data_IF_944001482070
#
_entry.id   IF_944001482070
#
_cell.length_a   1.000
_cell.length_b   1.000
_cell.length_c   1.000
_cell.angle_alpha   90.00
_cell.angle_beta   90.00
_cell.angle_gamma   90.00
#
_symmetry.space_group_name_H-M   'P 1'
#
loop_
_entity.id
_entity.type
_entity.pdbx_description
1 polymer ?
#
# COMPACT_ATOMS: atom_id res chain seq x y z
N UNK A 1 8.53 -22.84 -11.92
CA UNK A 1 7.35 -22.76 -11.12
C UNK A 1 5.70 -22.76 -12.05
N UNK A 2 4.81 -23.64 -11.67
CA UNK A 2 3.74 -23.69 -12.52
C UNK A 2 2.44 -23.16 -12.10
N UNK A 3 2.36 -22.63 -13.44
CA UNK A 3 0.76 -21.76 -13.16
C UNK A 3 -0.64 -23.02 -13.35
N UNK A 4 -1.04 -22.52 -11.92
CA UNK A 4 -2.27 -23.33 -11.83
C UNK A 4 -3.71 -22.41 -12.19
N UNK A 5 -4.53 -23.50 -12.08
CA UNK A 5 -6.02 -22.30 -12.48
C UNK A 5 -7.35 -22.39 -11.89
N UNK A 6 -7.56 -21.29 -11.19
CA UNK A 6 -8.76 -21.22 -10.23
C UNK A 6 -10.21 -20.50 -11.33
N UNK A 7 -11.18 -21.11 -10.27
CA UNK A 7 -12.07 -20.68 -11.18
C UNK A 7 -13.15 -20.42 -10.30
N UNK A 8 -13.53 -18.75 -10.38
CA UNK A 8 -14.42 -17.92 -9.65
C UNK A 8 -15.22 -16.95 -10.65
N UNK A 9 -16.51 -17.27 -10.19
CA UNK A 9 -17.96 -16.55 -10.67
C UNK A 9 -17.43 -17.38 -12.16
N UNK A 10 -17.74 -18.22 -12.87
CA UNK A 10 -17.35 -19.00 -13.91
C UNK A 10 -16.34 -18.67 -14.63
N UNK A 11 -15.38 -17.60 -14.23
CA UNK A 11 -14.17 -17.56 -14.88
C UNK A 11 -13.04 -18.11 -14.40
N UNK A 12 -12.11 -18.53 -14.91
CA UNK A 12 -10.74 -19.38 -15.28
C UNK A 12 -9.83 -18.02 -14.99
N UNK A 13 -8.77 -18.56 -14.13
CA UNK A 13 -8.04 -17.48 -13.45
C UNK A 13 -6.82 -18.23 -13.26
N UNK A 14 -5.38 -17.59 -14.35
CA UNK A 14 -4.57 -18.75 -13.89
C UNK A 14 -3.30 -17.61 -12.47
N UNK A 15 -2.84 -18.78 -11.55
CA UNK A 15 -2.20 -18.45 -10.72
C UNK A 15 -1.10 -19.13 -10.26
N UNK A 16 -0.12 -19.05 -9.82
CA UNK A 16 1.05 -19.44 -9.19
C UNK A 16 1.27 -19.18 -7.87
N UNK A 17 2.46 -19.93 -7.61
CA UNK A 17 3.16 -19.96 -5.62
C UNK A 17 4.57 -20.33 -5.90
N UNK A 18 5.08 -19.48 -5.55
CA UNK A 18 6.43 -19.35 -5.78
C UNK A 18 7.13 -18.87 -3.85
N UNK A 19 8.63 -19.06 -3.40
CA UNK A 19 8.90 -18.87 -2.46
C UNK A 19 8.81 -19.82 -1.35
N UNK A 20 9.02 -19.74 -0.23
CA UNK A 20 8.17 -20.24 1.29
C UNK A 20 8.23 -19.63 2.36
N UNK A 21 7.62 -20.12 3.02
CA UNK A 21 7.18 -18.95 3.99
C UNK A 21 5.98 -18.79 4.65
N UNK A 22 5.70 -17.74 5.47
CA UNK A 22 3.83 -17.34 5.62
C UNK A 22 3.43 -16.70 4.09
N UNK A 23 2.39 -17.13 4.00
CA UNK A 23 1.26 -17.06 2.30
C UNK A 23 1.20 -15.36 2.67
N UNK A 24 1.71 -14.42 1.09
CA UNK A 24 1.71 -13.49 0.58
C UNK A 24 0.94 -13.76 -0.45
N UNK A 25 0.10 -12.97 -0.11
CA UNK A 25 -1.24 -12.25 -1.77
C UNK A 25 -1.14 -11.70 -1.74
N UNK A 26 -0.97 -11.50 -3.03
CA UNK A 26 -0.62 -10.17 -4.41
C UNK A 26 -1.79 -10.29 -5.17
N UNK A 27 -3.06 -9.01 -4.60
CA UNK A 27 -3.99 -8.67 -5.85
C UNK A 27 -3.17 -8.09 -6.77
N UNK A 28 -3.82 -8.64 -7.96
CA UNK A 28 -3.62 -8.59 -9.46
C UNK A 28 -3.83 -6.35 -9.93
N UNK A 29 -2.29 -6.27 -10.44
CA UNK A 29 -2.12 -4.60 -10.52
C UNK A 29 -3.01 -4.54 -11.39
N UNK A 30 -2.57 -3.42 -12.64
CA UNK A 30 -3.50 -2.95 -13.53
C UNK A 30 -3.20 -4.03 -14.85
N UNK A 31 -1.93 -4.51 -15.08
CA UNK A 31 -2.03 -5.55 -16.22
C UNK A 31 -0.62 -6.51 -15.69
N UNK A 32 -1.17 -7.75 -16.46
CA UNK A 32 0.19 -8.42 -15.95
C UNK A 32 0.17 -9.85 -16.29
N UNK A 33 0.93 -10.70 -16.92
CA UNK A 33 1.25 -11.76 -17.56
C UNK A 33 2.10 -12.72 -16.77
N UNK A 34 1.90 -13.52 -15.67
CA UNK A 34 2.32 -14.57 -15.12
C UNK A 34 3.77 -15.43 -15.74
N UNK A 35 3.64 -15.45 -17.19
CA UNK A 35 4.67 -16.00 -18.14
C UNK A 35 5.80 -14.97 -18.29
N UNK A 36 5.17 -13.86 -18.65
CA UNK A 36 5.85 -13.28 -18.76
C UNK A 36 6.84 -12.40 -18.20
N UNK A 37 6.52 -12.17 -17.30
CA UNK A 37 7.00 -11.55 -15.97
C UNK A 37 8.37 -12.17 -15.72
N UNK A 38 8.70 -13.39 -16.18
CA UNK A 38 9.66 -14.05 -16.07
C UNK A 38 10.49 -14.27 -16.72
N UNK A 39 10.36 -13.25 -18.14
CA UNK A 39 11.39 -12.69 -19.15
C UNK A 39 11.63 -11.40 -18.26
N UNK A 40 11.77 -10.94 -17.82
CA UNK A 40 12.20 -9.82 -17.08
C UNK A 40 12.92 -9.90 -16.28
N UNK A 41 13.90 -9.82 -16.08
CA UNK A 41 15.55 -10.20 -14.92
C UNK A 41 14.55 -9.60 -13.61
N UNK A 42 14.26 -7.90 -13.89
CA UNK A 42 14.47 -7.37 -12.75
C UNK A 42 13.03 -7.71 -12.00
N UNK A 43 11.66 -7.88 -12.81
CA UNK A 43 10.48 -8.53 -12.16
C UNK A 43 10.89 -10.01 -11.48
N UNK A 44 11.49 -10.50 -11.86
CA UNK A 44 11.98 -12.27 -11.22
C UNK A 44 12.56 -12.10 -10.13
N UNK A 45 14.00 -11.07 -10.46
CA UNK A 45 14.50 -10.94 -8.97
C UNK A 45 13.31 -9.96 -7.67
N UNK A 46 13.19 -9.61 -8.30
CA UNK A 46 11.99 -8.77 -7.11
C UNK A 46 11.00 -9.66 -6.40
N UNK A 47 10.22 -10.67 -7.52
CA UNK A 47 9.46 -11.77 -6.61
C UNK A 47 10.42 -12.64 -6.16
N UNK A 48 11.37 -13.18 -6.40
CA UNK A 48 12.43 -14.21 -6.00
C UNK A 48 12.91 -13.59 -4.41
N UNK A 49 13.08 -12.45 -4.26
CA UNK A 49 13.49 -11.38 -2.99
C UNK A 49 12.57 -11.62 -2.05
N UNK A 50 11.35 -11.73 -2.18
CA UNK A 50 9.78 -12.08 -1.51
C UNK A 50 10.34 -13.32 -1.08
N UNK A 51 9.76 -14.12 -2.25
CA UNK A 51 10.07 -15.52 -1.85
C UNK A 51 10.93 -16.35 -0.91
N UNK A 52 12.08 -15.51 -0.71
CA UNK A 52 13.07 -15.98 0.70
C UNK A 52 12.60 -15.43 1.88
N UNK A 53 11.32 -14.79 1.86
CA UNK A 53 11.00 -14.40 3.35
C UNK A 53 8.80 -15.25 3.19
N UNK A 54 8.33 -15.23 1.94
CA UNK A 54 7.24 -15.57 2.08
C UNK A 54 7.26 -16.67 1.05
N UNK A 55 6.02 -17.46 0.85
CA UNK A 55 5.40 -17.79 0.08
C UNK A 55 4.34 -16.89 -1.18
N UNK A 56 4.80 -16.52 -1.81
CA UNK A 56 4.16 -15.31 -2.77
C UNK A 56 3.23 -16.34 -3.74
N UNK A 57 2.21 -15.26 -3.66
CA UNK A 57 0.91 -16.11 -4.58
C UNK A 57 0.60 -14.67 -5.38
N UNK A 58 0.42 -14.47 -6.74
CA UNK A 58 0.24 -14.16 -7.66
C UNK A 58 -0.76 -14.92 -8.41
N UNK A 59 -1.43 -13.71 -9.42
CA UNK A 59 -2.44 -14.23 -10.31
C UNK A 59 -2.86 -13.38 -11.80
N UNK A 60 -3.29 -13.56 -12.00
CA UNK A 60 -3.55 -12.50 -13.72
C UNK A 60 -4.97 -12.74 -13.37
N UNK A 61 -6.08 -11.35 -13.40
CA UNK A 61 -7.06 -10.80 -13.76
C UNK A 61 -7.58 -11.32 -14.76
N UNK A 62 -9.16 -11.49 -14.74
CA UNK A 62 -9.96 -11.54 -15.97
C UNK A 62 -9.32 -10.55 -17.07
N UNK A 63 -9.39 -11.13 -18.19
CA UNK A 63 -9.12 -10.10 -19.54
C UNK A 63 -7.33 -9.77 -19.87
N UNK A 64 -6.62 -10.26 -18.81
CA UNK A 64 -5.37 -10.33 -18.80
C UNK A 64 -4.15 -11.46 -18.69
N UNK A 65 -3.29 -11.68 -19.12
CA UNK A 65 -1.99 -12.86 -18.84
C UNK A 65 -2.73 -14.15 -19.63
N UNK A 66 -2.07 -15.37 -18.61
CA UNK A 66 -2.81 -16.29 -18.87
C UNK A 66 -4.26 -16.78 -18.39
N UNK A 67 -5.38 -15.73 -17.43
CA UNK A 67 -6.80 -16.05 -17.27
C UNK A 67 -7.80 -15.82 -18.89
N UNK A 68 -8.73 -16.00 -18.41
CA UNK A 68 -9.70 -15.83 -19.59
C UNK A 68 -10.06 -14.47 -19.82
N UNK A 69 -9.96 -14.41 -21.45
CA UNK A 69 -9.55 -12.98 -21.96
C UNK A 69 -10.82 -12.08 -22.25
N UNK A 70 -12.11 -13.17 -22.24
CA UNK A 70 -13.21 -12.40 -22.44
C UNK A 70 -14.03 -11.68 -20.97
N UNK A 71 -13.99 -10.54 -21.49
CA UNK A 71 -14.34 -9.70 -20.07
C UNK A 71 -15.60 -8.84 -20.03
N UNK A 72 -16.46 -9.18 -19.36
CA UNK A 72 -17.33 -8.66 -18.67
C UNK A 72 -17.61 -7.47 -17.40
N UNK A 73 -18.67 -6.39 -17.58
CA UNK A 73 -18.57 -5.41 -16.34
C UNK A 73 -18.73 -5.76 -15.74
N UNK A 74 -18.95 -7.03 -14.89
CA UNK A 74 -18.83 -7.62 -13.73
C UNK A 74 -17.33 -8.28 -13.20
N UNK A 75 -16.78 -8.30 -13.84
CA UNK A 75 -15.39 -9.17 -13.94
C UNK A 75 -14.46 -7.41 -13.72
N UNK A 76 -14.51 -6.66 -13.77
CA UNK A 76 -13.89 -5.52 -13.41
C UNK A 76 -14.50 -4.98 -11.74
N UNK A 77 -15.10 -5.19 -11.16
CA UNK A 77 -15.83 -4.44 -9.93
C UNK A 77 -14.91 -4.62 -9.23
N UNK A 78 -14.68 -4.14 -7.94
CA UNK A 78 -14.07 -4.36 -6.82
C UNK A 78 -14.23 -5.12 -6.01
N UNK A 79 -15.59 -5.70 -6.30
CA UNK A 79 -16.24 -7.04 -5.29
C UNK A 79 -15.94 -8.06 -6.00
N UNK A 80 -15.63 -8.40 -7.12
CA UNK A 80 -14.64 -9.67 -8.19
C UNK A 80 -13.50 -9.14 -7.57
N UNK A 81 -12.65 -8.29 -7.58
CA UNK A 81 -11.37 -8.53 -7.16
C UNK A 81 -11.52 -9.01 -5.28
N UNK A 82 -11.95 -8.13 -4.76
CA UNK A 82 -12.09 -8.89 -3.61
C UNK A 82 -12.68 -10.67 -3.07
N UNK A 83 -13.82 -11.40 -3.84
CA UNK A 83 -14.16 -12.56 -4.20
C UNK A 83 -12.62 -13.22 -4.61
N UNK A 84 -12.49 -12.91 -5.53
CA UNK A 84 -11.04 -13.67 -5.77
C UNK A 84 -9.90 -13.79 -5.24
N UNK A 85 -9.55 -12.82 -4.10
CA UNK A 85 -9.16 -12.85 -2.89
C UNK A 85 -9.10 -13.73 -1.90
N UNK A 86 -10.47 -13.96 -1.73
CA UNK A 86 -11.29 -14.90 -0.81
C UNK A 86 -10.93 -16.14 -1.31
N UNK A 87 -11.48 -16.53 -2.75
CA UNK A 87 -11.50 -17.78 -3.35
C UNK A 87 -9.88 -18.63 -3.26
N UNK A 88 -9.30 -17.44 -3.44
CA UNK A 88 -7.58 -17.77 -3.60
C UNK A 88 -7.19 -18.57 -2.10
N UNK A 89 -7.53 -17.43 -1.16
CA UNK A 89 -7.28 -18.33 0.24
C UNK A 89 -8.17 -19.37 0.24
N UNK A 90 -9.41 -19.84 0.01
CA UNK A 90 -9.46 -21.00 0.15
C UNK A 90 -9.26 -21.95 -0.39
N UNK A 91 -8.80 -21.83 -2.11
CA UNK A 91 -7.68 -22.92 -2.93
C UNK A 91 -6.64 -23.00 -2.34
N UNK A 92 -6.00 -22.39 -1.81
CA UNK A 92 -4.81 -22.79 -0.65
C UNK A 92 -4.99 -23.54 0.58
N UNK A 93 -6.08 -23.63 1.17
CA UNK A 93 -6.40 -24.16 2.52
C UNK A 93 -5.97 -23.22 3.43
N UNK A 94 -5.92 -21.51 3.46
CA UNK A 94 -5.63 -20.92 4.20
C UNK A 94 -6.57 -19.82 4.92
N UNK A 95 -6.71 -20.00 6.17
CA UNK A 95 -7.27 -19.26 6.65
C UNK A 95 -7.03 -17.57 6.53
N UNK A 96 -5.92 -17.45 7.17
CA UNK A 96 -5.79 -16.21 6.93
C UNK A 96 -4.26 -15.62 5.83
N UNK A 97 -3.58 -14.51 5.72
CA UNK A 97 -2.78 -14.38 5.02
C UNK A 97 -2.29 -12.57 4.80
N UNK A 98 -0.50 -12.71 4.84
CA UNK A 98 -0.26 -11.43 4.23
C UNK A 98 -0.71 -10.75 2.85
N UNK A 99 -0.94 -9.37 3.17
CA UNK A 99 -2.19 -9.18 1.98
C UNK A 99 -1.10 -7.96 1.08
N UNK A 100 -0.44 -8.20 -0.22
CA UNK A 100 0.32 -6.76 -0.68
C UNK A 100 -0.42 -6.27 -1.82
N UNK A 101 -0.64 -5.40 -1.61
CA UNK A 101 -1.62 -4.49 -2.93
C UNK A 101 -0.65 -3.46 -3.52
N UNK A 102 -0.20 -3.76 -4.70
CA UNK A 102 0.03 -2.26 -5.30
C UNK A 102 -0.68 -1.36 -6.13
N UNK A 103 -0.26 -0.23 -6.25
CA UNK A 103 -1.07 0.52 -7.78
C UNK A 103 -2.58 0.16 -7.42
N UNK A 104 -2.91 -0.36 -8.24
CA UNK A 104 -4.83 -0.72 -8.42
C UNK A 104 -5.09 -1.53 -7.57
N UNK A 105 -4.30 -3.12 -7.27
CA UNK A 105 -4.65 -3.85 -6.26
C UNK A 105 -4.73 -3.47 -4.71
N UNK A 106 -3.76 -2.00 -4.61
CA UNK A 106 -4.50 -1.68 -3.49
C UNK A 106 -5.39 -1.40 -2.87
N UNK A 107 -6.41 -1.36 -3.90
CA UNK A 107 -7.55 -1.00 -3.64
C UNK A 107 -8.51 -2.19 -3.48
N UNK A 108 -8.33 -3.16 -4.24
CA UNK A 108 -8.80 -4.74 -3.36
C UNK A 108 -8.51 -5.40 -2.67
N UNK A 109 -6.88 -4.75 -1.89
CA UNK A 109 -6.85 -4.73 -0.38
C UNK A 109 -7.03 -4.38 0.63
N UNK A 110 -7.26 -3.18 0.13
CA UNK A 110 -8.03 -2.57 1.58
C UNK A 110 -9.36 -3.05 1.26
N UNK A 111 -9.77 -3.19 0.60
CA UNK A 111 -11.65 -3.69 0.22
C UNK A 111 -11.55 -4.97 1.39
N UNK A 112 -10.67 -5.79 0.78
CA UNK A 112 -10.31 -7.10 1.49
C UNK A 112 -10.41 -7.41 2.98
N UNK A 113 -9.01 -6.43 3.36
CA UNK A 113 -8.97 -6.46 4.83
C UNK A 113 -9.72 -5.69 5.56
N UNK A 114 -10.50 -4.49 4.97
CA UNK A 114 -11.97 -3.80 5.83
C UNK A 114 -12.86 -4.81 5.51
N UNK A 115 -13.35 -5.87 5.04
CA UNK A 115 -14.51 -6.86 5.00
C UNK A 115 -14.46 -7.93 5.23
N UNK A 116 -13.08 -8.43 5.22
CA UNK A 116 -12.91 -10.08 6.00
C UNK A 116 -11.63 -9.53 6.54
N UNK A 117 -11.70 -9.16 7.87
CA UNK A 117 -10.41 -8.64 8.88
C UNK A 117 -9.78 -9.67 9.37
N UNK A 118 -10.69 -10.95 9.28
CA UNK A 118 -10.06 -12.11 9.98
C UNK A 118 -9.18 -13.47 9.06
N UNK A 119 -9.11 -13.01 7.68
CA UNK A 119 -8.73 -13.55 6.89
C UNK A 119 -7.40 -12.80 6.24
N UNK A 120 -6.73 -11.46 6.92
CA UNK A 120 -5.51 -10.64 6.97
C UNK A 120 -5.04 -10.56 8.21
N UNK A 121 -3.84 -11.23 7.87
CA UNK A 121 -2.56 -10.83 9.33
C UNK A 121 -2.03 -9.87 9.09
N UNK A 122 -1.69 -8.94 7.80
CA UNK A 122 -1.20 -7.85 7.47
C UNK A 122 -1.47 -7.33 6.60
N UNK A 123 -1.31 -6.21 6.12
CA UNK A 123 -1.75 -5.39 4.82
C UNK A 123 -0.05 -4.52 4.80
N UNK A 124 0.26 -4.91 3.41
CA UNK A 124 1.61 -4.29 2.73
C UNK A 124 0.39 -3.96 1.47
N UNK A 125 0.90 -2.09 1.72
CA UNK A 125 0.15 -1.52 0.89
C UNK A 125 1.80 -0.45 -0.32
N UNK A 126 1.79 -1.05 -1.24
CA UNK A 126 2.87 -0.48 -2.41
C UNK A 126 2.46 0.55 -3.52
N UNK A 127 2.84 2.09 -3.38
CA UNK A 127 2.33 2.86 -4.31
C UNK A 127 0.97 2.58 -4.27
N UNK A 128 0.04 2.80 -3.04
CA UNK A 128 -1.61 2.53 -3.33
C UNK A 128 -2.10 3.95 -3.08
N UNK A 129 -3.26 3.87 -3.46
CA UNK A 129 -4.34 5.06 -3.08
C UNK A 129 -5.55 4.34 -3.17
N UNK A 130 -6.58 5.11 -2.56
CA UNK A 130 -7.48 5.28 -2.01
C UNK A 130 -8.94 6.17 -3.14
N UNK A 131 -8.46 7.14 -3.41
CA UNK A 131 -9.18 7.99 -4.04
C UNK A 131 -8.31 7.97 -5.71
N UNK A 132 -8.88 7.28 -6.44
CA UNK A 132 -8.52 7.29 -7.91
C UNK A 132 -8.98 8.33 -9.07
N UNK A 133 -9.94 9.09 -8.85
CA UNK A 133 -10.21 10.32 -9.04
C UNK A 133 -8.78 11.89 -8.55
N UNK A 134 -8.34 11.38 -8.16
CA UNK A 134 -7.51 12.22 -7.11
C UNK A 134 -5.89 11.83 -8.00
N UNK A 135 -5.91 10.89 -8.54
CA UNK A 135 -4.55 10.59 -9.23
C UNK A 135 -4.19 11.62 -10.82
N UNK A 136 -5.33 12.10 -10.96
CA UNK A 136 -4.66 13.18 -11.93
C UNK A 136 -6.25 14.34 -12.21
N UNK A 137 -5.97 14.94 -13.30
CA UNK A 137 -7.05 15.86 -13.75
C UNK A 137 -8.03 15.46 -14.95
N UNK A 138 -9.12 15.86 -14.76
CA UNK A 138 -10.00 14.53 -15.57
C UNK A 138 -9.52 14.77 -16.96
N UNK A 139 -9.37 15.68 -17.50
CA UNK A 139 -9.17 15.67 -19.49
C UNK A 139 -7.79 14.82 -19.09
N UNK A 140 -6.68 14.85 -18.59
CA UNK A 140 -5.46 13.80 -18.38
C UNK A 140 -6.02 12.72 -18.53
N UNK A 141 -6.89 12.02 -17.30
CA UNK A 141 -7.24 10.38 -17.35
C UNK A 141 -7.83 10.44 -18.62
N UNK A 142 -9.01 11.17 -18.94
CA UNK A 142 -9.56 10.91 -20.63
C UNK A 142 -8.87 10.65 -21.84
N UNK A 143 -7.81 11.89 -21.57
CA UNK A 143 -7.05 12.02 -22.89
C UNK A 143 -5.57 10.18 -22.87
N UNK A 144 -5.60 9.65 -21.44
CA UNK A 144 -4.54 8.52 -21.63
C UNK A 144 -5.78 7.89 -21.89
N UNK A 145 -6.52 7.63 -21.42
CA UNK A 145 -7.57 6.38 -21.81
C UNK A 145 -7.98 6.43 -23.28
N UNK A 146 -7.98 7.79 -24.03
CA UNK A 146 -8.39 7.74 -25.09
C UNK A 146 -7.40 7.28 -25.77
N UNK A 147 -6.15 7.55 -25.71
CA UNK A 147 -4.79 6.83 -26.48
C UNK A 147 -4.75 5.23 -25.83
N UNK A 148 -4.84 4.71 -24.81
CA UNK A 148 -5.07 3.46 -25.06
C UNK A 148 -5.72 2.67 -25.60
N UNK A 149 -7.51 3.14 -25.94
CA UNK A 149 -8.21 3.01 -26.62
C UNK A 149 -7.83 2.56 -28.30
N UNK A 150 -7.68 4.00 -28.49
CA UNK A 150 -7.35 4.17 -29.81
C UNK A 150 -6.07 3.84 -30.62
N UNK A 151 -5.25 3.90 -29.66
CA UNK A 151 -3.83 3.24 -30.14
C UNK A 151 -3.43 2.89 -29.62
N UNK A 152 -3.13 1.46 -29.25
CA UNK A 152 -2.56 0.62 -28.05
C UNK A 152 -0.78 0.63 -28.10
N UNK A 153 -0.35 0.93 -29.35
CA UNK A 153 1.17 1.28 -29.39
C UNK A 153 1.69 2.73 -28.87
N UNK A 154 0.48 3.44 -29.13
CA UNK A 154 1.18 5.02 -28.47
C UNK A 154 1.26 5.27 -27.36
N UNK A 155 -0.27 4.71 -26.41
CA UNK A 155 -0.91 4.24 -25.02
C UNK A 155 0.08 3.97 -24.05
N UNK A 156 0.58 2.41 -24.71
CA UNK A 156 1.70 1.43 -23.92
C UNK A 156 2.89 2.56 -23.75
N UNK A 157 3.58 2.97 -24.51
CA UNK A 157 4.73 3.40 -24.58
C UNK A 157 4.58 4.87 -23.80
N UNK A 158 3.19 5.67 -23.89
CA UNK A 158 3.06 6.66 -22.53
C UNK A 158 3.07 6.13 -21.30
N UNK A 159 2.23 4.98 -21.00
CA UNK A 159 2.32 4.74 -19.69
C UNK A 159 3.74 3.93 -19.36
N UNK A 160 4.22 3.20 -20.08
CA UNK A 160 5.72 2.86 -20.13
C UNK A 160 6.65 3.93 -19.17
N UNK A 161 6.28 5.38 -19.97
CA UNK A 161 7.31 6.38 -19.11
C UNK A 161 6.59 6.67 -17.96
N UNK A 162 5.65 7.09 -17.99
CA UNK A 162 4.93 6.82 -16.54
C UNK A 162 4.91 6.12 -15.50
N UNK A 163 5.03 4.89 -15.59
CA UNK A 163 5.01 3.99 -14.68
C UNK A 163 6.91 3.24 -14.69
N UNK A 164 7.60 3.46 -15.45
CA UNK A 164 9.29 3.33 -15.16
C UNK A 164 10.14 4.25 -14.67
N UNK A 165 9.24 5.49 -14.87
CA UNK A 165 10.15 6.68 -14.41
C UNK A 165 11.75 6.96 -15.57
N UNK A 166 12.39 7.20 -14.60
CA UNK A 166 13.79 7.29 -15.40
C UNK A 166 14.49 6.17 -16.38
N UNK A 167 14.00 5.04 -16.34
CA UNK A 167 14.22 3.50 -17.04
C UNK A 167 14.95 4.03 -18.66
N UNK A 168 15.73 3.61 -19.30
CA UNK A 168 16.34 3.49 -20.48
C UNK A 168 15.22 3.03 -21.41
N UNK A 169 15.43 3.74 -22.64
CA UNK A 169 14.37 3.52 -23.76
C UNK A 169 14.10 2.10 -24.04
N UNK A 170 15.05 1.60 -23.99
CA UNK A 170 14.99 0.00 -24.10
C UNK A 170 14.40 -1.08 -23.04
N UNK A 171 14.24 -0.59 -21.97
CA UNK A 171 13.19 -0.99 -20.95
C UNK A 171 11.87 -0.36 -20.95
N UNK A 172 11.63 0.93 -21.72
CA UNK A 172 10.42 1.48 -21.48
C UNK A 172 9.92 0.54 -22.87
N UNK A 173 10.64 0.31 -24.01
CA UNK A 173 9.70 -0.28 -24.75
C UNK A 173 9.44 -1.83 -24.64
N UNK A 174 10.06 -2.49 -23.86
CA UNK A 174 10.12 -3.99 -23.52
C UNK A 174 9.42 -3.91 -23.32
N UNK A 175 8.61 -3.25 -21.72
CA UNK A 175 7.55 -2.99 -20.92
C UNK A 175 6.13 -2.24 -21.92
N UNK A 176 6.85 -1.91 -22.95
CA UNK A 176 5.67 -1.19 -23.93
C UNK A 176 5.02 -2.55 -24.56
N UNK A 177 5.62 -3.41 -25.09
CA UNK A 177 5.35 -4.73 -25.58
C UNK A 177 4.97 -5.94 -24.64
N UNK A 178 5.66 -6.08 -23.49
CA UNK A 178 4.45 -6.71 -22.24
C UNK A 178 3.36 -6.25 -21.96
N UNK A 179 2.79 -4.84 -22.10
CA UNK A 179 1.80 -4.61 -22.13
C UNK A 179 0.83 -4.52 -22.94
N UNK A 180 0.91 -4.59 -24.35
CA UNK A 180 0.38 -4.81 -25.10
C UNK A 180 0.22 -6.59 -25.50
N UNK A 181 0.94 -7.25 -25.28
CA UNK A 181 0.56 -8.93 -24.79
C UNK A 181 0.37 -9.52 -24.03
N UNK A 182 0.14 -8.25 -22.47
CA UNK A 182 -0.76 -9.05 -21.27
C UNK A 182 -2.18 -8.85 -21.93
N UNK A 183 -2.41 -7.66 -22.49
CA UNK A 183 -3.72 -7.27 -22.45
C UNK A 183 -3.81 -7.00 -24.09
N UNK A 184 -5.93 -6.41 -24.26
CA UNK A 184 -5.99 -5.52 -25.54
C UNK A 184 -5.87 -4.24 -24.72
N UNK A 185 -6.18 -3.61 -26.42
CA UNK A 185 -6.50 -2.02 -26.10
C UNK A 185 -7.58 -1.51 -25.31
N UNK A 186 -8.79 -2.54 -25.41
CA UNK A 186 -10.16 -1.97 -24.57
C UNK A 186 -9.83 -2.62 -23.01
N UNK A 187 -9.41 -4.22 -22.95
CA UNK A 187 -9.23 -4.35 -21.65
C UNK A 187 -8.34 -3.48 -20.77
N UNK A 188 -7.45 -3.00 -21.36
CA UNK A 188 -6.56 -2.39 -20.74
C UNK A 188 -6.83 -0.67 -20.66
N UNK A 189 -7.78 -0.10 -21.97
CA UNK A 189 -8.50 0.88 -21.13
C UNK A 189 -9.80 1.13 -20.11
N UNK A 190 -10.27 -0.32 -20.37
CA UNK A 190 -11.53 -0.30 -19.46
C UNK A 190 -11.15 -0.48 -17.95
N UNK A 191 -9.67 -1.55 -17.67
CA UNK A 191 -8.88 -1.43 -16.48
C UNK A 191 -8.30 -0.19 -16.76
N UNK A 192 -7.97 0.74 -16.74
CA UNK A 192 -7.32 2.21 -16.85
C UNK A 192 -8.88 3.07 -16.10
N UNK A 193 -9.71 2.71 -16.78
CA UNK A 193 -10.97 3.76 -16.26
C UNK A 193 -11.36 3.69 -14.73
N UNK A 194 -10.98 1.90 -14.12
CA UNK A 194 -11.47 1.78 -13.34
C UNK A 194 -10.50 2.02 -12.14
N UNK A 195 -9.03 1.88 -12.53
CA UNK A 195 -8.15 3.12 -11.61
C UNK A 195 -8.29 4.06 -11.28
N UNK A 196 -8.96 5.09 -12.29
CA UNK A 196 -9.47 6.33 -11.92
C UNK A 196 -11.15 6.44 -11.43
N UNK A 197 -11.59 5.30 -11.41
CA UNK A 197 -12.73 5.65 -10.84
C UNK A 197 -12.80 5.37 -9.38
N UNK A 198 -12.25 3.97 -8.51
CA UNK A 198 -12.08 3.35 -7.71
C UNK A 198 -11.83 4.43 -6.69
N UNK A 199 -12.63 4.58 -5.48
CA UNK A 199 -12.58 5.04 -4.51
C UNK A 199 -13.26 4.47 -3.46
N UNK A 200 -12.14 4.13 -2.12
CA UNK A 200 -12.13 2.92 -1.16
C UNK A 200 -12.02 3.85 0.24
N UNK A 201 -12.48 5.01 0.17
CA UNK A 201 -11.72 6.22 1.31
C UNK A 201 -12.47 5.79 2.40
N UNK A 202 -14.10 5.47 2.55
CA UNK A 202 -14.52 5.15 3.31
C UNK A 202 -14.08 3.61 4.14
N UNK A 203 -13.82 2.83 3.23
CA UNK A 203 -13.34 1.23 3.65
C UNK A 203 -11.76 1.52 4.89
N UNK A 204 -11.53 2.48 4.57
CA UNK A 204 -9.95 2.89 5.16
C UNK A 204 -10.25 2.99 6.71
N UNK A 205 -10.81 3.54 7.66
CA UNK A 205 -10.94 3.45 8.85
C UNK A 205 -11.90 2.23 9.26
N UNK A 206 -12.05 0.88 8.94
CA UNK A 206 -12.78 -0.25 8.73
C UNK A 206 -11.29 -0.89 8.69
N UNK A 207 -10.50 -1.00 8.17
CA UNK A 207 -8.80 -2.00 8.01
C UNK A 207 -9.02 -2.31 9.37
N UNK A 208 -8.48 -3.51 10.38
CA UNK A 208 -8.23 -3.62 11.67
C UNK A 208 -6.62 -4.16 11.38
N UNK A 209 -6.26 -4.64 10.47
CA UNK A 209 -4.87 -5.23 10.18
C UNK A 209 -3.95 -4.41 10.15
N UNK A 210 -3.00 -4.84 10.79
CA UNK A 210 -1.02 -4.45 11.02
C UNK A 210 -1.04 -3.84 9.77
N UNK A 211 -0.45 -2.39 9.69
CA UNK A 211 -0.63 -1.78 7.71
C UNK A 211 0.78 -1.26 7.56
N UNK A 212 1.60 -1.51 6.68
CA UNK A 212 2.37 -0.77 6.16
C UNK A 212 2.12 -0.27 4.74
N UNK A 213 2.50 1.30 4.56
CA UNK A 213 2.27 2.02 2.95
C UNK A 213 3.56 2.12 2.82
N UNK A 214 4.63 1.76 1.59
CA UNK A 214 5.59 2.00 1.48
C UNK A 214 5.25 2.86 0.07
N UNK A 215 5.90 4.16 -0.07
CA UNK A 215 5.65 4.62 -1.48
C UNK A 215 6.38 5.62 -2.12
N UNK A 216 6.91 5.76 -3.19
CA UNK A 216 8.23 6.62 -3.34
C UNK A 216 7.78 8.05 -3.67
N UNK A 217 8.47 9.04 -3.10
CA UNK A 217 7.77 10.39 -3.30
C UNK A 217 7.97 11.25 -4.51
N UNK A 218 8.73 10.97 -5.02
CA UNK A 218 8.24 11.52 -6.90
C UNK A 218 7.93 10.30 -7.95
N UNK A 219 6.67 9.57 -7.40
CA UNK A 219 5.93 8.29 -8.08
C UNK A 219 5.31 9.25 -8.61
N UNK A 220 5.10 8.63 -9.95
CA UNK A 220 4.61 10.09 -11.36
C UNK A 220 3.86 9.05 -12.07
N UNK A 221 3.58 8.07 -11.28
CA UNK A 221 2.04 7.28 -11.62
C UNK A 221 0.86 7.75 -10.79
N UNK A 222 1.68 7.40 -9.13
CA UNK A 222 0.34 7.43 -8.21
C UNK A 222 1.46 8.97 -7.55
N UNK A 223 0.61 10.06 -7.43
CA UNK A 223 1.18 10.85 -6.18
C UNK A 223 1.18 10.87 -4.92
N UNK A 224 2.26 10.97 -4.60
CA UNK A 224 2.97 10.31 -2.83
C UNK A 224 1.84 10.98 -2.04
N UNK A 225 1.41 12.01 -2.34
CA UNK A 225 0.24 12.18 -1.15
C UNK A 225 -1.08 11.72 -1.34
N UNK A 226 -1.41 10.40 -1.91
CA UNK A 226 -2.12 9.63 -2.37
C UNK A 226 -1.97 8.36 -0.91
N UNK A 227 -0.82 8.26 -1.15
CA UNK A 227 -0.21 6.70 -0.51
C UNK A 227 -0.04 7.53 1.36
N UNK A 228 -0.02 9.09 1.55
CA UNK A 228 0.12 9.79 2.65
C UNK A 228 -1.38 9.55 3.29
N UNK A 229 -2.18 9.85 2.28
CA UNK A 229 -4.05 9.34 2.54
C UNK A 229 -3.76 8.46 3.02
N UNK A 230 -3.68 7.24 2.23
CA UNK A 230 -4.24 6.00 2.52
C UNK A 230 -3.35 5.80 4.42
N UNK A 231 -2.43 5.67 4.57
CA UNK A 231 -1.36 5.52 6.03
C UNK A 231 -2.50 6.53 6.76
N UNK A 232 -2.87 7.72 6.45
CA UNK A 232 -3.56 8.25 7.57
C UNK A 232 -4.63 7.70 7.89
N UNK A 233 -5.28 7.00 7.12
CA UNK A 233 -7.25 7.03 7.16
C UNK A 233 -7.17 5.61 7.53
N UNK A 234 -5.63 4.63 8.00
CA UNK A 234 -6.14 3.46 8.70
C UNK A 234 -5.18 3.56 10.21
N UNK A 235 -5.86 3.09 11.08
CA UNK A 235 -5.46 3.41 12.04
C UNK A 235 -4.29 2.58 12.32
N UNK A 236 -3.35 3.18 13.09
CA UNK A 236 -1.68 2.57 13.35
C UNK A 236 -1.02 2.40 12.29
N UNK A 237 -1.35 2.76 11.22
CA UNK A 237 -0.94 1.85 9.81
C UNK A 237 0.22 3.09 9.62
N UNK A 238 1.71 2.17 9.49
CA UNK A 238 2.98 3.01 9.43
C UNK A 238 3.25 3.41 7.98
N UNK A 239 4.02 5.03 7.48
CA UNK A 239 4.76 5.21 6.40
C UNK A 239 6.27 5.02 6.18
N UNK A 240 6.51 4.20 5.12
CA UNK A 240 8.07 4.44 4.83
C UNK A 240 7.93 5.09 3.11
N UNK A 241 8.66 6.56 3.26
CA UNK A 241 8.52 6.99 2.07
C UNK A 241 10.14 6.50 1.74
N UNK A 242 10.16 6.60 0.10
CA UNK A 242 11.11 5.91 -0.59
C UNK A 242 11.03 6.85 -1.75
N UNK A 243 12.87 6.94 -1.92
CA UNK A 243 13.04 7.81 -2.83
C UNK A 243 12.85 7.37 -4.15
N UNK A 244 12.57 8.00 -5.08
CA UNK A 244 12.74 7.75 -6.62
C UNK A 244 11.30 7.69 -7.23
N UNK A 245 11.56 7.86 -9.03
CA UNK A 245 10.33 8.61 -9.67
C UNK A 245 9.52 7.02 -10.66
N UNK A 246 10.19 6.15 -10.48
CA UNK A 246 9.73 4.58 -10.59
C UNK A 246 8.29 4.43 -9.77
N UNK A 247 7.15 3.86 -10.22
CA UNK A 247 6.17 3.73 -9.95
C UNK A 247 6.17 1.85 -9.57
N UNK A 248 6.64 0.82 -10.25
CA UNK A 248 6.66 -0.40 -10.23
C UNK A 248 8.25 -0.59 -8.91
N UNK A 249 7.84 -1.31 -8.31
CA UNK A 249 8.45 -1.82 -7.52
C UNK A 249 10.34 -2.41 -7.53
N UNK A 250 10.04 -3.32 -9.04
CA UNK A 250 10.93 -3.77 -9.37
C UNK A 250 12.05 -2.57 -10.44
N UNK A 251 11.52 -1.83 -10.43
CA UNK A 251 12.10 -0.50 -11.25
C UNK A 251 12.99 0.45 -10.06
N UNK A 252 13.69 1.28 -10.91
CA UNK A 252 15.36 2.06 -9.78
C UNK A 252 16.03 1.30 -8.48
N UNK A 253 15.54 1.68 -7.14
CA UNK A 253 15.82 0.69 -6.03
C UNK A 253 15.05 0.00 -5.61
N UNK A 254 15.10 -1.64 -5.91
CA UNK A 254 14.25 -2.69 -6.11
C UNK A 254 14.75 -3.11 -4.53
N UNK A 255 15.53 -3.40 -4.54
CA UNK A 255 16.40 -4.08 -3.13
C UNK A 255 15.50 -2.72 -1.50
N UNK A 256 16.05 -1.38 -1.79
CA UNK A 256 15.05 -0.87 -1.07
C UNK A 256 13.91 -0.85 -0.41
N UNK A 257 12.99 -1.46 -1.65
CA UNK A 257 11.53 -1.92 -1.62
C UNK A 257 11.19 -3.32 -0.82
N UNK A 258 12.22 -4.27 -1.58
CA UNK A 258 12.07 -5.46 -0.92
C UNK A 258 12.19 -5.29 0.72
N UNK A 259 13.39 -4.33 1.07
CA UNK A 259 13.93 -4.28 2.72
C UNK A 259 12.61 -3.86 3.05
N UNK A 260 11.68 -2.90 3.02
CA UNK A 260 11.05 -1.83 3.24
C UNK A 260 9.52 -2.91 3.52
N UNK A 261 9.23 -3.96 2.80
CA UNK A 261 8.24 -4.63 2.60
C UNK A 261 8.37 -5.93 3.49
N UNK A 262 9.73 -6.17 3.76
CA UNK A 262 9.97 -7.08 4.24
C UNK A 262 10.92 -6.69 5.52
N UNK A 263 10.87 -5.78 6.29
CA UNK A 263 11.43 -5.46 7.52
C UNK A 263 10.43 -6.04 8.48
N UNK A 264 10.40 -6.96 9.38
CA UNK A 264 9.65 -6.89 10.25
C UNK A 264 9.31 -6.05 10.39
N UNK A 265 8.39 -5.69 11.24
CA UNK A 265 7.86 -4.86 12.29
C UNK A 265 8.58 -5.67 13.07
N UNK A 266 9.58 -5.16 14.04
CA UNK A 266 10.05 -5.66 15.57
C UNK A 266 8.46 -5.39 16.01
N UNK A 267 7.64 -6.61 16.52
CA UNK A 267 6.89 -5.69 16.65
C UNK A 267 7.15 -4.89 17.95
N UNK A 268 7.02 -3.52 17.90
CA UNK A 268 6.16 -2.74 18.66
C UNK A 268 5.05 -3.34 19.34
N UNK A 269 4.96 -4.08 20.15
CA UNK A 269 4.00 -4.29 21.34
C UNK A 269 3.97 -2.66 21.33
N UNK A 270 2.92 -2.44 21.29
CA UNK A 270 2.46 -0.96 20.99
C UNK A 270 3.20 -0.49 23.03
N UNK A 271 3.98 0.01 22.56
CA UNK A 271 4.67 0.47 23.89
C UNK A 271 4.03 0.75 24.57
N UNK A 272 3.82 -0.02 25.63
CA UNK A 272 3.07 0.47 26.61
C UNK A 272 2.73 2.14 26.37
N UNK A 273 1.30 3.32 26.16
CA UNK A 273 1.72 4.64 25.75
C UNK A 273 2.51 4.95 27.16
N UNK A 274 2.55 4.37 28.19
CA UNK A 274 3.13 4.62 28.88
C UNK A 274 5.48 5.00 28.44
N UNK A 275 5.92 4.28 27.39
CA UNK A 275 7.03 4.01 27.26
C UNK A 275 7.17 5.34 25.73
N UNK A 276 6.08 6.01 25.17
CA UNK A 276 6.09 7.10 24.63
C UNK A 276 6.82 8.34 25.42
N UNK A 277 6.36 8.40 26.43
CA UNK A 277 6.63 9.75 27.36
C UNK A 277 7.91 9.12 27.90
N UNK A 278 9.24 9.16 28.33
CA UNK A 278 10.31 9.48 29.57
C UNK A 278 9.63 9.32 30.94
N UNK A 279 10.07 8.65 31.82
CA UNK A 279 9.87 9.18 33.34
C UNK A 279 9.81 10.27 33.67
N UNK A 280 10.57 11.14 33.45
CA UNK A 280 10.50 12.73 33.95
C UNK A 280 9.70 13.46 32.84
N UNK A 281 8.77 12.97 31.93
CA UNK A 281 7.96 13.89 30.90
C UNK A 281 6.55 13.27 31.66
N UNK A 282 6.61 12.25 31.56
CA UNK A 282 5.21 11.78 32.81
C UNK A 282 5.10 12.65 34.16
N UNK A 283 6.02 12.61 34.70
CA UNK A 283 6.34 13.26 36.04
C UNK A 283 5.59 14.76 35.92
N UNK A 284 6.31 15.94 34.75
CA UNK A 284 6.06 16.86 34.21
C UNK A 284 4.92 17.09 33.82
N UNK A 285 4.08 15.91 33.11
CA UNK A 285 2.84 16.06 32.30
C UNK A 285 1.69 15.94 32.89
N UNK A 286 2.19 15.10 34.73
CA UNK A 286 1.11 14.58 35.81
C UNK A 286 0.65 16.35 36.51
N UNK A 287 2.10 17.03 36.34
CA UNK A 287 1.80 18.35 37.09
C UNK A 287 0.96 19.52 36.25
N UNK A 288 1.30 19.22 34.98
CA UNK A 288 0.62 19.98 33.72
C UNK A 288 -0.81 19.82 34.13
N UNK A 289 -1.24 18.15 33.74
CA UNK A 289 -2.57 17.83 34.19
C UNK A 289 -3.19 18.12 35.23
N UNK A 290 -2.52 18.54 35.83
CA UNK A 290 -3.20 19.19 37.71
C UNK A 290 -3.23 20.99 37.77
N UNK A 291 -2.73 20.94 36.65
CA UNK A 291 -2.76 22.64 36.06
C UNK A 291 -1.74 23.83 36.59
N UNK A 292 -0.64 22.83 37.05
CA UNK A 292 0.82 24.03 37.48
C UNK A 292 0.99 24.42 36.32
N UNK A 293 1.54 26.02 36.79
CA UNK A 293 2.11 26.36 35.38
C UNK A 293 3.67 26.11 35.47
N UNK A 294 4.64 26.52 34.84
CA UNK A 294 6.35 26.18 34.67
C UNK A 294 6.95 25.98 36.16
N UNK A 295 6.95 27.38 36.31
CA UNK A 295 7.65 27.70 37.55
C UNK A 295 7.18 26.75 39.14
N UNK A 296 5.48 26.30 38.79
CA UNK A 296 5.37 25.33 40.38
C UNK A 296 6.27 24.23 39.97
N UNK A 297 6.12 23.75 38.91
CA UNK A 297 6.06 22.52 38.06
C UNK A 297 7.86 22.53 38.74
N UNK A 298 8.62 23.63 38.20
CA UNK A 298 10.28 23.73 38.56
C UNK A 298 10.66 23.63 39.85
N UNK A 299 9.81 24.06 40.41
CA UNK A 299 10.06 24.39 42.16
C UNK A 299 9.79 22.67 43.27
N UNK A 300 8.69 21.93 42.73
CA UNK A 300 8.73 20.71 43.01
C UNK A 300 9.34 19.71 42.28
N UNK A 301 9.84 19.91 41.31
CA UNK A 301 10.45 18.66 40.62
C UNK A 301 12.27 19.43 40.78
N UNK A 302 12.33 20.84 41.72
CA UNK A 302 13.91 20.82 41.89
C UNK A 302 14.67 21.11 40.54
N UNK A 303 13.95 21.73 38.98
CA UNK A 303 14.80 22.33 38.44
C UNK A 303 14.73 23.10 37.75
N UNK A 304 15.37 24.32 36.96
CA UNK A 304 15.12 25.22 36.20
C UNK A 304 13.37 25.17 35.58
N UNK A 305 12.82 26.21 35.66
CA UNK A 305 11.74 26.72 34.99
C UNK A 305 11.87 26.68 33.18
N UNK A 306 12.97 26.83 32.66
CA UNK A 306 13.47 26.25 30.97
C UNK A 306 13.34 25.29 30.82
N UNK A 307 14.01 24.21 32.03
CA UNK A 307 14.30 22.22 31.62
C UNK A 307 12.79 22.24 31.63
N UNK A 308 11.73 22.79 32.53
CA UNK A 308 9.88 22.15 32.39
C UNK A 308 9.75 22.58 30.99
N UNK A 309 9.88 23.99 30.63
CA UNK A 309 9.12 24.26 29.24
C UNK A 309 9.62 23.56 27.86
N UNK A 310 11.24 23.18 28.04
CA UNK A 310 11.64 22.10 26.93
C UNK A 310 10.87 20.69 27.28
N UNK A 311 10.65 20.40 28.77
CA UNK A 311 9.93 19.11 28.64
C UNK A 311 8.91 19.20 28.17
N UNK A 312 7.95 20.24 28.54
CA UNK A 312 6.86 20.63 27.85
C UNK A 312 6.86 20.35 26.46
N UNK A 313 7.34 20.84 25.41
CA UNK A 313 7.70 20.68 24.22
C UNK A 313 7.74 19.91 24.04
N UNK A 314 8.69 18.92 24.65
CA UNK A 314 9.34 17.69 23.79
C UNK A 314 7.84 16.37 23.96
N UNK A 315 6.95 16.95 25.25
CA UNK A 315 5.64 15.99 25.38
C UNK A 315 4.89 16.69 23.99
N UNK A 316 4.98 17.93 23.69
CA UNK A 316 3.83 18.00 22.55
C UNK A 316 4.17 17.31 21.62
N UNK A 317 5.34 17.73 21.07
CA UNK A 317 6.10 17.14 20.07
C UNK A 317 5.75 15.68 19.77
N UNK A 318 5.55 14.68 20.87
CA UNK A 318 5.86 13.30 21.06
C UNK A 318 4.49 13.01 21.21
N UNK A 319 3.20 14.02 21.48
CA UNK A 319 1.93 13.42 21.38
C UNK A 319 1.24 14.53 20.40
N UNK A 320 1.95 14.90 19.21
CA UNK A 320 1.31 15.23 18.36
C UNK A 320 0.38 16.28 18.19
N UNK A 321 0.73 17.40 19.63
CA UNK A 321 -0.66 18.16 19.84
C UNK A 321 0.06 19.45 19.87
N UNK A 322 -0.49 20.44 19.52
CA UNK A 322 0.19 21.67 19.37
C UNK A 322 -0.20 22.72 20.86
N UNK A 323 -0.87 22.68 21.48
CA UNK A 323 -0.92 23.54 22.87
C UNK A 323 -0.97 22.21 24.38
N UNK A 324 -0.74 22.56 25.28
CA UNK A 324 -0.25 21.87 26.65
C UNK A 324 -1.77 21.51 26.87
N UNK A 325 -2.80 21.96 26.74
CA UNK A 325 -3.93 21.46 26.97
C UNK A 325 -4.62 20.29 25.91
N UNK A 326 -4.27 20.60 24.65
CA UNK A 326 -4.40 19.75 23.98
C UNK A 326 -3.49 18.02 24.28
N UNK A 327 -2.06 18.46 24.60
CA UNK A 327 -1.49 17.26 25.13
C UNK A 327 -1.97 16.52 26.53
N UNK A 328 -2.45 17.57 27.23
CA UNK A 328 -3.09 16.36 28.69
C UNK A 328 -4.81 15.66 27.92
N UNK A 329 -5.29 16.44 26.86
CA UNK A 329 -6.43 15.54 26.78
C UNK A 329 -5.75 14.10 26.08
N UNK A 330 -4.95 14.40 25.00
CA UNK A 330 -3.95 13.22 24.38
C UNK A 330 -3.67 12.58 25.27
N UNK A 331 -3.56 12.46 26.19
CA UNK A 331 -2.74 12.11 27.35
C UNK A 331 -3.52 10.95 28.29
N UNK A 332 -4.28 11.58 28.48
CA UNK A 332 -5.61 11.26 29.05
C UNK A 332 -6.55 9.92 28.11
N UNK A 333 -6.61 10.31 27.23
CA UNK A 333 -7.12 8.97 25.43
C UNK A 333 -6.21 8.25 25.79
N UNK A 334 -4.88 8.36 25.92
CA UNK A 334 -4.03 7.36 25.80
C UNK A 334 -3.56 6.67 27.05
N UNK A 335 -4.37 6.78 28.53
CA UNK A 335 -4.11 6.11 29.51
C UNK A 335 -2.41 6.92 30.03
N UNK A 336 -2.04 7.52 29.29
CA UNK A 336 -0.62 7.94 30.15
C UNK A 336 -0.43 8.96 31.78
N UNK A 337 -2.05 9.38 31.97
CA UNK A 337 -2.41 10.08 33.10
C UNK A 337 -3.34 9.14 34.30
#
# INVERSE_FOLDING_TARGET
MVIRFLTVRGRRLGYERSGAGPLLVCPAWWVGHLERDREDPAVARFWAALGERYTVVRYDRVGVGVSDRDVRDEDLTLDADVEVLGALLDELGADRATVLGGSSGGCAAIAFAARSPERVERLLLYGAYADGPAITRPEVREAIVAAVRSHWGLGSRLLSDVFLGEAGSADQERFARFQRAAASAETAARLLEQVYRRDVRDLLPLVGAPTLVVHRREDRAIPYALGRAVAAGIDGAALVPLPGTAHFPWAGDADGVVRALTAQETRSTPEPAAALLSRREREVLTLVAQGLNDREIAEQLVVSPHTVHRHVANIRGKLGRGSRSAAVAEAARLGLL
#
